data_IF_723664841124
#
_entry.id   IF_723664841124
#
_cell.length_a   1.000
_cell.length_b   1.000
_cell.length_c   1.000
_cell.angle_alpha   90.00
_cell.angle_beta   90.00
_cell.angle_gamma   90.00
#
_symmetry.space_group_name_H-M   'P 1'
#
loop_
_entity.id
_entity.type
_entity.pdbx_description
1 polymer ?
#
# COMPACT_ATOMS: atom_id res chain seq x y z
N UNK A 1 -19.29 46.10 -19.93
CA UNK A 1 -20.02 44.72 -21.24
C UNK A 1 -18.73 43.61 -21.18
N UNK A 2 -19.36 42.31 -20.09
CA UNK A 2 -18.82 41.02 -20.34
C UNK A 2 -18.85 40.62 -21.40
N UNK A 3 -18.43 40.30 -22.60
CA UNK A 3 -18.36 39.47 -23.68
C UNK A 3 -18.13 38.26 -23.20
N UNK A 4 -19.47 37.85 -23.05
CA UNK A 4 -20.19 36.16 -23.13
C UNK A 4 -19.08 35.23 -24.50
N UNK A 5 -17.67 34.57 -23.92
CA UNK A 5 -16.86 34.01 -25.22
C UNK A 5 -18.43 32.91 -25.61
N UNK A 6 -18.24 32.81 -26.55
CA UNK A 6 -18.94 31.76 -27.18
C UNK A 6 -18.77 30.26 -26.46
N UNK A 7 -19.92 29.57 -25.86
CA UNK A 7 -19.71 28.64 -25.17
C UNK A 7 -19.52 27.36 -26.28
N UNK A 8 -20.42 27.49 -27.70
CA UNK A 8 -20.04 26.55 -28.42
C UNK A 8 -18.84 25.54 -28.67
N UNK A 9 -17.61 26.98 -29.08
CA UNK A 9 -16.72 26.11 -29.29
C UNK A 9 -15.79 25.09 -28.20
N UNK A 10 -16.41 25.22 -26.70
CA UNK A 10 -15.79 24.64 -25.67
C UNK A 10 -16.47 23.52 -25.71
N UNK A 11 -17.83 23.25 -25.90
CA UNK A 11 -18.52 22.20 -25.23
C UNK A 11 -18.19 21.18 -27.08
N UNK A 12 -18.03 21.85 -28.80
CA UNK A 12 -17.31 20.87 -29.50
C UNK A 12 -16.01 20.56 -29.00
N UNK A 13 -14.92 20.98 -28.27
CA UNK A 13 -13.65 20.57 -27.67
C UNK A 13 -13.88 20.13 -27.04
N UNK A 14 -14.75 19.89 -25.97
CA UNK A 14 -14.82 19.22 -24.74
C UNK A 14 -15.67 17.53 -25.38
N UNK A 15 -16.60 17.57 -26.14
CA UNK A 15 -17.08 16.48 -27.00
C UNK A 15 -15.96 15.65 -27.87
N UNK A 16 -15.14 16.58 -28.36
CA UNK A 16 -13.92 15.79 -29.46
C UNK A 16 -13.17 15.06 -28.55
N UNK A 17 -12.79 15.82 -27.34
CA UNK A 17 -12.12 15.24 -26.14
C UNK A 17 -12.50 14.53 -25.94
N UNK A 18 -13.64 13.97 -25.48
CA UNK A 18 -14.24 12.69 -25.02
C UNK A 18 -14.11 11.51 -25.87
N UNK A 19 -14.32 11.86 -27.41
CA UNK A 19 -14.48 10.87 -28.18
C UNK A 19 -13.20 10.13 -28.57
N UNK A 20 -12.21 11.12 -28.29
CA UNK A 20 -10.86 10.88 -28.62
C UNK A 20 -10.54 10.00 -26.82
N UNK A 21 -10.55 10.56 -25.91
CA UNK A 21 -10.39 9.85 -25.44
C UNK A 21 -11.09 7.96 -24.89
N UNK A 22 -12.07 8.28 -25.41
CA UNK A 22 -12.77 6.83 -25.47
C UNK A 22 -11.62 5.90 -26.39
N UNK A 23 -11.99 6.83 -27.29
CA UNK A 23 -10.88 5.83 -28.42
C UNK A 23 -9.39 5.67 -28.19
N UNK A 24 -8.83 6.26 -27.46
CA UNK A 24 -7.61 6.03 -26.85
C UNK A 24 -7.89 5.09 -25.56
N UNK A 25 -8.46 5.24 -24.87
CA UNK A 25 -9.00 4.49 -23.89
C UNK A 25 -8.48 2.82 -24.01
N UNK A 26 -7.24 2.15 -23.04
CA UNK A 26 -6.56 0.92 -23.13
C UNK A 26 -8.02 0.22 -22.80
N UNK A 27 -8.34 -0.78 -23.41
CA UNK A 27 -9.80 -2.01 -23.59
C UNK A 27 -9.62 -2.18 -21.85
N UNK A 28 -10.38 -1.85 -20.72
CA UNK A 28 -10.81 -2.09 -19.80
C UNK A 28 -10.16 -3.15 -18.81
N UNK A 29 -9.29 -2.48 -17.84
CA UNK A 29 -8.80 -3.37 -16.86
C UNK A 29 -10.06 -4.02 -15.98
N UNK A 30 -10.37 -5.14 -15.44
CA UNK A 30 -11.52 -5.39 -14.91
C UNK A 30 -12.40 -4.29 -13.65
N UNK A 31 -12.96 -4.26 -13.78
CA UNK A 31 -13.85 -3.53 -13.17
C UNK A 31 -13.96 -4.13 -11.77
N UNK A 32 -13.06 -3.67 -10.88
CA UNK A 32 -13.22 -3.77 -9.26
C UNK A 32 -14.03 -3.59 -8.64
N UNK A 33 -15.01 -4.25 -8.00
CA UNK A 33 -16.20 -3.93 -7.62
C UNK A 33 -15.48 -3.41 -6.15
N UNK A 34 -15.36 -1.86 -6.25
CA UNK A 34 -15.21 -1.02 -5.41
C UNK A 34 -16.84 -0.51 -5.04
N UNK A 35 -16.88 -0.43 -3.76
CA UNK A 35 -18.79 0.59 -3.47
C UNK A 35 -18.92 1.45 -4.43
N UNK A 36 -19.65 0.95 -5.45
CA UNK A 36 -19.35 2.13 -6.85
C UNK A 36 -20.21 2.94 -6.24
N UNK A 37 -19.88 4.10 -6.20
CA UNK A 37 -20.50 5.50 -6.78
C UNK A 37 -20.98 5.52 -7.98
N UNK A 38 -22.02 5.75 -8.34
CA UNK A 38 -22.89 5.46 -9.71
C UNK A 38 -21.92 6.57 -10.24
N UNK A 39 -21.55 7.63 -10.29
CA UNK A 39 -20.97 8.45 -10.40
C UNK A 39 -19.30 7.90 -11.15
N UNK A 40 -19.04 7.22 -10.60
CA UNK A 40 -17.41 6.14 -11.31
C UNK A 40 -18.12 6.07 -12.18
N UNK A 41 -19.04 5.41 -12.83
CA UNK A 41 -19.31 4.76 -14.60
C UNK A 41 -19.13 5.93 -15.02
N UNK A 42 -20.17 6.91 -14.55
CA UNK A 42 -20.66 7.75 -15.07
C UNK A 42 -19.61 8.47 -15.88
N UNK A 43 -18.12 8.84 -15.50
CA UNK A 43 -16.90 9.08 -15.75
C UNK A 43 -16.27 8.75 -17.16
N UNK A 44 -16.28 7.35 -17.21
CA UNK A 44 -15.63 7.11 -18.29
C UNK A 44 -14.48 7.26 -19.05
N UNK A 45 -14.23 8.12 -20.00
CA UNK A 45 -12.46 8.27 -20.10
C UNK A 45 -11.95 9.60 -19.20
N UNK A 46 -13.02 9.95 -18.53
CA UNK A 46 -12.14 11.14 -17.97
C UNK A 46 -11.34 10.78 -16.28
N UNK A 47 -12.09 9.46 -16.23
CA UNK A 47 -11.49 8.83 -14.72
C UNK A 47 -9.84 9.06 -14.93
N UNK A 48 -8.89 8.78 -15.67
CA UNK A 48 -8.09 9.21 -15.11
C UNK A 48 -7.40 10.32 -14.88
N UNK A 49 -7.91 11.73 -15.20
CA UNK A 49 -7.64 13.44 -15.46
C UNK A 49 -7.92 13.81 -13.92
N UNK A 50 -9.87 13.16 -13.72
CA UNK A 50 -10.54 13.08 -12.39
C UNK A 50 -9.61 12.67 -11.11
N UNK A 51 -9.11 11.35 -11.22
CA UNK A 51 -8.31 10.84 -10.23
C UNK A 51 -6.82 11.90 -9.99
N UNK A 52 -6.36 12.49 -11.08
CA UNK A 52 -5.05 13.37 -10.88
C UNK A 52 -5.61 14.34 -10.27
N UNK A 53 -6.59 15.13 -10.53
CA UNK A 53 -6.99 16.04 -9.89
C UNK A 53 -7.39 16.18 -8.58
N UNK A 54 -7.84 14.88 -7.87
CA UNK A 54 -8.32 14.63 -6.70
C UNK A 54 -6.90 13.95 -6.00
N UNK A 55 -5.84 13.36 -6.30
CA UNK A 55 -4.58 13.45 -6.09
C UNK A 55 -3.44 14.80 -5.92
N UNK A 56 -3.66 15.42 -6.27
CA UNK A 56 -3.25 16.85 -6.44
C UNK A 56 -3.81 17.65 -5.30
N UNK A 57 -5.11 17.42 -4.56
CA UNK A 57 -6.25 17.73 -3.89
C UNK A 57 -5.50 17.16 -2.52
N UNK A 58 -4.87 15.81 -2.14
CA UNK A 58 -4.69 15.02 -1.35
C UNK A 58 -2.81 15.40 -1.10
N UNK A 59 -2.29 15.68 -2.36
CA UNK A 59 -1.06 16.25 -1.83
C UNK A 59 -0.99 17.49 -1.05
N UNK A 60 -1.87 18.56 -1.91
CA UNK A 60 -2.08 19.87 -1.75
C UNK A 60 -2.23 20.00 0.08
N UNK A 61 -3.27 19.16 0.80
CA UNK A 61 -3.97 18.94 2.10
C UNK A 61 -3.14 18.38 2.96
N UNK A 62 -1.91 17.23 2.73
CA UNK A 62 -1.09 16.67 3.30
C UNK A 62 -0.44 17.61 4.73
N UNK A 63 -0.52 18.29 4.74
CA UNK A 63 0.29 19.92 5.72
C UNK A 63 -0.87 19.89 6.42
N UNK A 64 -2.03 19.71 6.38
CA UNK A 64 -3.58 20.26 7.00
C UNK A 64 -3.87 19.38 7.97
N UNK A 65 -4.87 19.75 9.05
CA UNK A 65 -5.09 19.09 9.68
C UNK A 65 -6.62 18.22 9.58
N UNK A 66 -6.56 18.11 8.25
CA UNK A 66 -7.82 17.29 7.41
C UNK A 66 -7.76 16.11 6.81
N UNK A 67 -7.19 14.99 8.12
CA UNK A 67 -5.98 13.98 8.06
C UNK A 67 -8.15 12.70 6.98
N UNK A 68 -8.61 12.89 7.97
CA UNK A 68 -9.60 12.08 6.99
C UNK A 68 -10.53 12.39 5.81
N UNK A 69 -10.40 14.03 5.77
CA UNK A 69 -10.62 14.45 4.29
C UNK A 69 -9.28 13.93 3.24
N UNK A 70 -8.17 13.55 3.93
CA UNK A 70 -6.90 12.89 2.53
C UNK A 70 -7.41 11.55 2.69
N UNK A 71 -8.10 10.93 3.61
CA UNK A 71 -8.48 9.39 3.29
C UNK A 71 -9.58 9.21 2.68
N UNK A 72 -10.44 10.29 2.45
CA UNK A 72 -11.58 10.14 1.56
C UNK A 72 -11.03 10.36 0.22
N UNK A 73 -9.93 11.36 -0.02
CA UNK A 73 -9.56 11.51 -1.46
C UNK A 73 -8.39 10.23 -2.09
N UNK A 74 -7.90 9.46 -0.97
CA UNK A 74 -7.60 8.47 -1.06
C UNK A 74 -8.32 6.87 -1.11
N UNK A 75 -9.42 6.96 -1.38
CA UNK A 75 -10.06 6.47 -1.18
C UNK A 75 -10.45 6.43 -2.96
N UNK A 76 -10.96 8.11 -3.46
CA UNK A 76 -11.87 8.38 -4.54
C UNK A 76 -10.88 7.96 -5.69
N UNK A 77 -9.20 8.43 -5.61
CA UNK A 77 -8.07 7.91 -6.06
C UNK A 77 -8.01 6.50 -6.95
N UNK A 78 -8.30 5.57 -5.53
CA UNK A 78 -7.84 4.36 -6.29
C UNK A 78 -9.13 3.56 -6.50
N UNK A 79 -10.77 3.74 -6.29
CA UNK A 79 -11.34 3.91 -6.70
C UNK A 79 -11.97 4.22 -8.65
N UNK A 80 -11.04 5.34 -8.81
CA UNK A 80 -11.24 6.26 -10.20
C UNK A 80 -10.25 5.78 -10.49
N UNK A 81 -8.89 4.92 -10.31
CA UNK A 81 -7.29 4.28 -11.10
C UNK A 81 -6.97 3.10 -10.02
N UNK A 82 -7.09 2.32 -10.23
CA UNK A 82 -6.96 1.21 -9.43
C UNK A 82 -6.17 0.25 -9.95
N UNK A 83 -5.70 0.68 -11.04
CA UNK A 83 -5.12 -0.17 -12.25
C UNK A 83 -3.35 0.30 -11.64
N UNK A 84 -2.62 1.21 -10.92
CA UNK A 84 -2.01 1.32 -10.31
C UNK A 84 -1.33 0.90 -8.53
N UNK A 85 -0.12 0.09 -8.63
CA UNK A 85 -0.15 -0.41 -7.37
C UNK A 85 0.69 0.59 -6.46
N UNK A 86 1.47 1.70 -7.07
CA UNK A 86 2.19 2.37 -6.35
C UNK A 86 1.33 3.29 -5.87
N UNK A 87 -0.18 3.52 -6.20
CA UNK A 87 -1.18 4.35 -5.38
C UNK A 87 -1.57 3.77 -3.99
N UNK A 88 -1.83 2.22 -4.18
CA UNK A 88 -2.32 1.77 -3.23
C UNK A 88 -0.76 1.71 -1.90
N UNK A 89 0.51 1.61 -2.34
CA UNK A 89 1.45 1.56 -1.83
C UNK A 89 1.31 2.89 -0.83
N UNK A 90 1.54 4.24 -1.50
CA UNK A 90 2.17 5.72 -1.79
C UNK A 90 0.61 6.06 -0.38
N UNK A 91 -0.49 5.84 -0.64
CA UNK A 91 -1.33 6.02 0.66
C UNK A 91 -1.90 5.12 1.63
N UNK A 92 -1.49 3.85 1.38
CA UNK A 92 -1.50 2.86 2.76
C UNK A 92 -0.44 3.45 3.43
N UNK A 93 0.95 3.16 3.23
CA UNK A 93 2.20 3.59 4.04
C UNK A 93 1.97 5.21 4.57
N UNK A 94 1.40 6.00 3.99
CA UNK A 94 1.06 7.03 4.53
C UNK A 94 0.03 7.01 6.00
N UNK A 95 -1.23 6.61 5.87
CA UNK A 95 -2.06 6.52 6.84
C UNK A 95 -1.56 5.73 7.50
N UNK A 96 -0.80 4.33 7.95
CA UNK A 96 -0.09 3.81 8.83
C UNK A 96 0.96 4.48 9.13
N UNK A 97 2.08 5.36 8.70
CA UNK A 97 3.38 5.72 9.14
C UNK A 97 3.71 7.28 9.66
N UNK A 98 2.45 8.14 8.53
CA UNK A 98 2.85 9.22 8.65
C UNK A 98 1.43 10.04 9.26
N UNK A 99 0.24 9.61 8.88
CA UNK A 99 -0.71 10.59 9.51
C UNK A 99 -1.35 10.59 10.59
N UNK A 100 -1.04 9.36 11.01
CA UNK A 100 -1.52 8.98 12.69
C UNK A 100 -0.36 10.21 13.71
N UNK A 101 0.75 10.30 13.23
CA UNK A 101 1.69 11.42 13.95
C UNK A 101 1.23 12.93 14.26
N UNK A 102 -0.32 13.27 12.99
CA UNK A 102 -0.44 14.78 12.71
C UNK A 102 -2.09 14.32 13.96
N UNK A 103 -2.16 13.34 14.53
CA UNK A 103 -3.18 13.54 15.72
C UNK A 103 -2.98 13.56 17.16
N UNK A 104 -3.83 14.18 17.84
CA UNK A 104 -3.70 13.53 19.20
C UNK A 104 -4.31 12.19 20.11
N UNK A 105 -5.37 11.96 19.17
CA UNK A 105 -6.41 10.96 19.82
C UNK A 105 -5.85 9.57 19.41
N UNK A 106 -5.59 8.79 20.16
CA UNK A 106 -5.19 7.07 19.94
C UNK A 106 -6.11 6.82 19.29
N UNK A 107 -7.66 6.69 19.43
CA UNK A 107 -8.79 6.10 18.58
C UNK A 107 -8.93 6.84 17.16
N UNK A 108 -8.51 7.95 16.59
CA UNK A 108 -8.67 8.47 15.67
C UNK A 108 -7.18 8.05 14.91
N UNK A 109 -6.53 7.75 15.93
CA UNK A 109 -4.66 7.27 15.03
C UNK A 109 -5.17 5.82 14.76
N UNK A 110 -5.61 4.96 15.67
CA UNK A 110 -5.96 3.91 15.07
C UNK A 110 -6.39 3.71 14.13
N UNK A 111 -8.00 4.54 13.62
CA UNK A 111 -9.06 4.49 12.51
C UNK A 111 -7.61 4.57 11.98
N UNK A 112 -7.13 5.22 11.12
CA UNK A 112 -6.12 6.19 10.39
C UNK A 112 -5.42 4.67 9.86
N UNK A 113 -4.81 4.01 10.72
CA UNK A 113 -3.58 2.71 10.97
C UNK A 113 -4.84 1.67 10.75
N UNK A 114 -5.50 1.57 10.69
CA UNK A 114 -6.19 0.52 10.30
C UNK A 114 -6.67 0.82 8.91
N UNK A 115 -7.47 1.93 8.38
CA UNK A 115 -7.50 2.15 7.00
C UNK A 115 -6.26 2.25 5.91
N UNK A 116 -5.24 2.54 6.72
CA UNK A 116 -3.95 2.48 5.49
C UNK A 116 -3.71 0.92 5.34
N UNK A 117 -4.18 0.23 6.24
CA UNK A 117 -3.56 -1.46 6.28
C UNK A 117 -4.51 -2.26 5.51
N UNK A 118 -5.90 -1.74 5.37
CA UNK A 118 -7.03 -1.91 4.39
C UNK A 118 -6.50 -1.30 3.12
N UNK A 119 -6.30 -0.19 2.61
CA UNK A 119 -5.65 0.25 1.50
C UNK A 119 -4.47 -1.00 0.97
N UNK A 120 -3.40 -1.13 1.88
CA UNK A 120 -2.70 -2.28 1.12
C UNK A 120 -3.11 -3.55 0.90
N UNK A 121 -3.76 -4.43 2.32
CA UNK A 121 -4.55 -5.47 1.92
C UNK A 121 -5.57 -5.89 0.40
N UNK A 122 -6.21 -4.42 0.14
CA UNK A 122 -6.89 -4.37 -1.16
C UNK A 122 -6.34 -4.23 -1.96
N UNK A 123 -4.65 -3.57 -2.37
CA UNK A 123 -3.98 -3.55 -2.87
C UNK A 123 -3.87 -4.74 -3.82
N UNK A 124 -2.49 -5.23 -2.84
CA UNK A 124 -2.61 -6.98 -2.60
C UNK A 124 -3.48 -7.76 -3.50
N UNK A 125 -4.75 -7.62 -3.26
CA UNK A 125 -5.88 -9.16 -3.94
C UNK A 125 -6.01 -8.36 -5.40
N UNK A 126 -6.03 -6.97 -5.56
CA UNK A 126 -6.03 -6.58 -6.83
C UNK A 126 -4.74 -6.70 -7.83
N UNK A 127 -3.59 -6.39 -7.33
CA UNK A 127 -2.50 -6.68 -7.59
C UNK A 127 -1.35 -7.91 -7.24
N UNK A 128 -1.86 -9.38 -7.18
CA UNK A 128 -1.14 -10.07 -6.54
C UNK A 128 0.14 -10.29 -6.95
N UNK A 129 0.43 -10.07 -8.00
CA UNK A 129 2.16 -9.92 -8.58
C UNK A 129 2.85 -9.07 -8.32
N UNK A 130 2.57 -8.05 -7.66
CA UNK A 130 3.29 -7.04 -6.66
C UNK A 130 3.98 -6.88 -6.14
N UNK A 131 4.98 -7.26 -5.76
CA UNK A 131 6.34 -8.20 -4.86
C UNK A 131 6.43 -6.78 -3.87
N UNK A 132 6.21 -5.38 -4.59
CA UNK A 132 6.23 -4.12 -3.85
C UNK A 132 5.02 -4.41 -2.81
N UNK A 133 3.56 -4.58 -3.30
CA UNK A 133 2.33 -4.26 -2.07
C UNK A 133 2.78 -4.85 -1.39
N UNK A 134 3.40 -6.01 -1.10
CA UNK A 134 3.34 -7.65 -0.12
C UNK A 134 4.78 -6.81 1.33
N UNK A 135 5.83 -6.41 0.02
CA UNK A 135 7.10 -5.82 1.04
C UNK A 135 6.08 -4.27 1.87
N UNK A 136 5.35 -3.62 1.44
CA UNK A 136 4.78 -2.14 1.61
C UNK A 136 3.81 -2.62 3.01
N UNK A 137 2.82 -3.51 2.81
CA UNK A 137 2.33 -4.00 3.52
C UNK A 137 3.42 -5.01 5.17
N UNK A 138 4.48 -5.72 4.53
CA UNK A 138 4.78 -6.30 5.78
C UNK A 138 6.15 -4.88 6.44
N UNK A 139 6.62 -4.09 5.68
CA UNK A 139 6.20 -2.91 6.81
C UNK A 139 6.18 -1.94 7.33
N UNK A 140 4.37 -2.15 6.53
CA UNK A 140 3.26 -1.33 7.66
C UNK A 140 3.02 -2.56 8.77
N UNK A 141 3.05 -3.85 8.95
CA UNK A 141 2.63 -4.21 10.21
C UNK A 141 3.76 -4.53 11.05
N UNK A 142 5.28 -4.47 10.50
CA UNK A 142 6.59 -4.32 11.61
C UNK A 142 6.16 -2.52 12.29
N UNK A 143 5.52 -1.62 11.57
CA UNK A 143 6.07 -0.08 12.25
C UNK A 143 4.66 -0.35 13.34
N UNK A 144 3.45 -0.96 12.84
CA UNK A 144 2.56 -1.21 13.59
C UNK A 144 2.94 -2.20 15.14
N UNK A 145 3.24 -2.64 14.52
CA UNK A 145 3.55 -3.89 15.90
C UNK A 145 4.27 -3.50 16.54
N UNK A 146 5.06 -2.10 16.78
CA UNK A 146 6.62 -1.50 17.53
C UNK A 146 5.62 -0.31 18.03
N UNK A 147 4.38 -0.16 17.97
CA UNK A 147 3.77 0.87 18.69
C UNK A 147 2.73 0.51 19.55
N UNK A 148 2.59 1.03 20.46
CA UNK A 148 1.68 0.91 21.99
C UNK A 148 0.52 0.38 21.90
N UNK A 149 0.79 -0.94 23.09
CA UNK A 149 -0.86 -1.69 22.93
C UNK A 149 -2.11 -0.86 22.46
N UNK A 150 -2.04 0.26 23.60
CA UNK A 150 -3.27 0.97 23.31
C UNK A 150 -3.52 1.45 22.11
N UNK A 151 -2.75 1.79 20.56
CA UNK A 151 -3.10 1.98 19.49
C UNK A 151 -2.71 0.81 18.94
N UNK A 152 -2.59 0.03 19.18
CA UNK A 152 -2.85 -1.54 18.25
C UNK A 152 -4.54 -1.77 18.77
N UNK A 153 -4.92 -1.90 19.67
CA UNK A 153 -5.93 -2.44 20.02
C UNK A 153 -6.85 -0.79 19.51
N UNK A 154 -6.58 0.13 19.45
CA UNK A 154 -7.57 0.98 18.90
C UNK A 154 -7.74 0.83 16.88
N UNK A 155 -6.21 0.03 16.75
CA UNK A 155 -6.78 -0.24 15.33
C UNK A 155 -6.92 -1.35 15.15
N UNK A 156 -7.31 -2.27 15.88
CA UNK A 156 -8.39 -3.70 15.65
C UNK A 156 -7.44 -4.60 15.23
N UNK A 157 -6.24 -4.19 15.18
CA UNK A 157 -5.32 -5.26 14.49
C UNK A 157 -4.43 -6.60 14.91
N UNK A 158 -5.04 -7.06 16.43
CA UNK A 158 -4.96 -7.79 17.11
C UNK A 158 -3.85 -7.98 18.12
N UNK A 159 -2.66 -8.43 18.95
CA UNK A 159 -1.97 -8.79 19.61
C UNK A 159 -0.33 -8.82 18.87
N UNK A 160 0.75 -8.25 19.31
CA UNK A 160 1.87 -8.83 18.67
C UNK A 160 2.34 -9.75 18.09
N UNK A 161 2.21 -10.85 18.64
CA UNK A 161 2.06 -12.44 17.64
C UNK A 161 1.44 -12.68 16.51
N UNK A 162 0.07 -12.22 16.55
CA UNK A 162 -0.67 -11.96 15.37
C UNK A 162 -0.26 -11.14 13.83
N UNK A 163 0.71 -9.82 14.73
CA UNK A 163 1.08 -9.40 14.00
C UNK A 163 2.52 -9.61 13.24
N UNK A 164 3.22 -10.43 14.20
CA UNK A 164 4.19 -10.88 13.71
C UNK A 164 4.42 -12.03 12.84
N UNK A 165 3.07 -12.61 12.83
CA UNK A 165 2.61 -13.71 11.91
C UNK A 165 2.55 -13.39 10.81
N UNK A 166 1.71 -12.37 10.91
CA UNK A 166 1.15 -11.56 9.45
C UNK A 166 2.65 -10.97 9.05
N UNK A 167 3.60 -10.87 9.68
CA UNK A 167 4.56 -9.62 9.13
C UNK A 167 5.60 -11.11 8.18
N UNK A 168 5.52 -12.45 8.90
CA UNK A 168 6.05 -13.37 8.17
C UNK A 168 5.23 -13.86 6.92
N UNK A 169 4.48 -13.91 7.01
CA UNK A 169 3.28 -14.44 5.64
C UNK A 169 3.75 -13.21 4.45
N UNK A 170 3.51 -11.98 4.60
CA UNK A 170 3.37 -10.78 4.11
C UNK A 170 5.27 -10.97 3.33
N UNK A 171 6.40 -11.19 3.95
CA UNK A 171 7.38 -11.52 3.73
C UNK A 171 7.39 -12.96 2.91
N UNK A 172 6.96 -13.80 2.88
CA UNK A 172 6.92 -15.38 1.99
C UNK A 172 6.16 -14.73 1.00
N UNK A 173 4.96 -13.79 0.99
CA UNK A 173 4.34 -13.46 -0.16
C UNK A 173 5.14 -12.35 -1.40
N UNK A 174 5.86 -11.99 -0.82
CA UNK A 174 7.00 -10.92 -1.74
C UNK A 174 7.71 -11.95 -1.94
N UNK A 175 8.30 -12.59 -1.81
CA UNK A 175 9.43 -13.35 -1.90
C UNK A 175 9.22 -14.27 -3.58
N UNK A 176 7.89 -14.93 -2.96
CA UNK A 176 6.80 -15.78 -3.81
C UNK A 176 6.62 -14.64 -5.34
N UNK A 177 6.44 -13.42 -4.93
CA UNK A 177 5.93 -12.93 -6.38
C UNK A 177 7.23 -11.95 -6.77
N UNK A 178 8.50 -12.38 -5.98
CA UNK A 178 10.08 -11.77 -6.27
C UNK A 178 10.32 -11.59 -7.79
N UNK A 179 11.03 -10.17 -8.50
CA UNK A 179 11.32 -9.67 -9.65
C UNK A 179 12.81 -10.99 -9.97
N UNK A 180 12.54 -11.42 -11.43
CA UNK A 180 13.69 -12.12 -11.93
C UNK A 180 14.79 -11.92 -11.03
N UNK A 181 16.07 -12.82 -11.18
CA UNK A 181 17.28 -12.68 -10.60
C UNK A 181 17.75 -11.19 -11.09
N UNK A 182 18.31 -11.25 -12.43
CA UNK A 182 18.51 -9.63 -13.46
C UNK A 182 17.53 -8.60 -13.26
N UNK A 183 16.52 -8.94 -12.63
CA UNK A 183 15.95 -7.68 -12.54
C UNK A 183 16.07 -6.17 -12.09
N UNK A 184 15.87 -5.25 -11.98
CA UNK A 184 16.51 -3.94 -11.10
C UNK A 184 15.18 -4.33 -9.58
N UNK A 185 15.94 -3.62 -8.79
CA UNK A 185 14.97 -4.18 -7.33
C UNK A 185 14.96 -5.74 -6.59
N UNK A 186 15.63 -6.57 -7.02
CA UNK A 186 15.50 -8.28 -6.60
C UNK A 186 16.61 -7.47 -5.22
N UNK A 187 17.52 -6.95 -5.53
CA UNK A 187 18.39 -6.95 -4.36
C UNK A 187 17.47 -6.15 -3.22
N UNK A 188 17.35 -5.37 -3.55
CA UNK A 188 16.76 -4.21 -2.70
C UNK A 188 15.13 -5.09 -2.01
N UNK A 189 14.77 -5.68 -2.48
CA UNK A 189 13.69 -6.67 -1.86
C UNK A 189 14.30 -7.57 -0.97
N UNK A 190 15.49 -8.18 -1.37
CA UNK A 190 16.30 -9.20 0.02
C UNK A 190 16.55 -8.46 1.06
N UNK A 191 17.72 -7.26 0.33
CA UNK A 191 17.67 -6.24 1.78
C UNK A 191 16.72 -6.12 2.82
N UNK A 192 15.36 -5.63 2.34
CA UNK A 192 14.48 -5.22 3.29
C UNK A 192 13.88 -6.17 3.82
N UNK A 193 13.62 -7.22 3.31
CA UNK A 193 12.60 -8.64 3.66
C UNK A 193 14.05 -9.36 4.82
N UNK A 194 15.20 -9.36 5.01
CA UNK A 194 15.99 -9.78 6.15
C UNK A 194 15.89 -8.65 7.17
N UNK A 195 16.07 -7.50 6.93
CA UNK A 195 16.19 -6.05 8.16
C UNK A 195 15.41 -6.71 8.43
N UNK A 196 13.92 -7.06 7.95
CA UNK A 196 12.64 -7.03 8.69
C UNK A 196 12.21 -8.51 9.49
N UNK A 197 12.75 -9.48 8.71
CA UNK A 197 12.85 -10.63 9.75
C UNK A 197 13.61 -10.57 10.78
N UNK A 198 14.71 -10.56 10.51
CA UNK A 198 15.96 -10.25 11.59
C UNK A 198 15.05 -9.32 12.94
N UNK A 199 14.70 -8.32 12.62
CA UNK A 199 13.86 -7.02 13.76
C UNK A 199 12.96 -7.95 14.47
N UNK A 200 12.56 -8.58 13.41
CA UNK A 200 10.93 -9.54 14.37
C UNK A 200 11.73 -10.70 15.06
N UNK A 201 12.71 -11.39 14.62
CA UNK A 201 13.61 -12.43 15.13
C UNK A 201 14.09 -11.61 16.64
N UNK A 202 14.49 -10.85 16.67
CA UNK A 202 15.53 -10.18 17.72
C UNK A 202 14.27 -9.60 18.78
N UNK A 203 13.17 -9.31 18.63
CA UNK A 203 11.81 -9.34 19.58
C UNK A 203 11.26 -9.85 20.10
N UNK A 204 10.80 -11.06 19.30
CA UNK A 204 9.88 -12.41 19.06
C UNK A 204 9.92 -13.96 19.55
N UNK A 205 10.93 -13.93 19.19
CA UNK A 205 11.66 -15.38 18.73
C UNK A 205 11.28 -16.12 20.75
N UNK A 206 11.04 -15.26 22.07
CA UNK A 206 10.86 -15.97 23.03
C UNK A 206 9.60 -16.64 22.76
N UNK A 207 8.85 -16.61 21.78
CA UNK A 207 7.57 -16.98 21.99
C UNK A 207 7.61 -18.49 21.15
N UNK A 208 7.87 -19.42 21.22
CA UNK A 208 7.87 -20.90 20.62
C UNK A 208 6.89 -21.45 19.62
N UNK A 209 5.84 -20.17 19.47
CA UNK A 209 5.29 -20.62 18.42
C UNK A 209 5.17 -19.70 17.24
N UNK A 210 5.84 -18.69 17.48
CA UNK A 210 6.42 -18.33 15.97
C UNK A 210 7.63 -19.00 15.45
N UNK A 211 8.03 -19.52 15.86
CA UNK A 211 9.58 -19.96 15.61
C UNK A 211 9.26 -20.73 14.05
N UNK A 212 8.34 -21.57 13.83
CA UNK A 212 8.17 -22.43 12.71
C UNK A 212 8.01 -21.14 11.83
N UNK A 213 7.32 -20.52 11.91
CA UNK A 213 6.74 -19.18 10.96
C UNK A 213 8.10 -18.16 10.32
N UNK A 214 9.50 -18.28 11.56
CA UNK A 214 10.57 -17.38 11.16
C UNK A 214 11.14 -18.33 10.66
N UNK A 215 11.56 -19.52 10.90
CA UNK A 215 12.25 -20.57 10.33
C UNK A 215 12.12 -21.13 8.81
N UNK A 216 10.74 -21.17 8.10
CA UNK A 216 10.32 -20.90 7.27
C UNK A 216 10.81 -19.66 6.09
N UNK A 217 10.41 -18.73 7.05
CA UNK A 217 10.94 -17.19 6.26
C UNK A 217 12.49 -17.59 5.75
N UNK A 218 13.08 -17.50 6.85
CA UNK A 218 14.64 -17.17 6.88
C UNK A 218 14.77 -18.61 6.14
N UNK A 219 14.75 -19.55 6.43
CA UNK A 219 14.95 -20.53 5.25
C UNK A 219 14.81 -20.56 3.67
N UNK A 220 14.18 -19.63 3.64
CA UNK A 220 13.36 -19.33 2.27
C UNK A 220 14.60 -18.06 1.34
N UNK A 221 15.16 -17.38 2.32
CA UNK A 221 15.85 -16.21 2.31
C UNK A 221 17.17 -16.63 2.06
N UNK A 222 17.45 -17.56 2.97
CA UNK A 222 18.47 -18.44 2.58
C UNK A 222 19.07 -19.19 1.55
N UNK A 223 18.01 -20.03 0.97
CA UNK A 223 18.13 -20.30 -0.56
C UNK A 223 18.41 -19.17 -1.38
N UNK A 224 17.86 -18.07 -1.07
CA UNK A 224 18.05 -16.78 -2.50
C UNK A 224 19.68 -16.78 -2.52
N UNK A 225 20.05 -16.96 -3.72
CA UNK A 225 21.96 -17.00 -3.81
C UNK A 225 22.02 -15.45 -4.15
N UNK A 226 21.86 -14.09 -4.21
CA UNK A 226 21.85 -12.83 -3.98
C UNK A 226 21.69 -12.53 -2.67
N UNK A 227 20.84 -13.08 -1.76
CA UNK A 227 21.62 -13.10 -0.42
C UNK A 227 22.73 -12.41 -0.27
N UNK A 228 22.93 -10.99 0.59
CA UNK A 228 24.02 -10.49 0.95
C UNK A 228 24.59 -11.29 2.04
N UNK A 229 26.02 -11.68 1.98
CA UNK A 229 26.64 -12.22 2.80
C UNK A 229 26.92 -12.08 4.35
N UNK A 230 26.45 -10.73 4.80
CA UNK A 230 26.31 -10.02 6.02
C UNK A 230 24.32 -10.68 6.41
N UNK A 231 23.77 -10.51 5.94
CA UNK A 231 22.24 -10.96 6.14
C UNK A 231 22.57 -12.09 6.22
N UNK A 232 22.98 -13.23 5.64
CA UNK A 232 23.33 -14.40 5.56
C UNK A 232 23.84 -15.00 7.06
N UNK A 233 25.08 -14.25 7.20
CA UNK A 233 25.36 -14.50 8.47
C UNK A 233 24.30 -13.99 9.85
N UNK A 234 23.64 -12.99 10.02
CA UNK A 234 22.61 -12.79 10.83
C UNK A 234 21.64 -13.99 10.93
N UNK A 235 20.62 -14.08 9.76
CA UNK A 235 19.81 -15.24 9.49
C UNK A 235 19.92 -16.98 10.14
N UNK A 236 21.49 -17.13 9.85
CA UNK A 236 22.07 -18.23 10.03
C UNK A 236 22.39 -18.53 12.07
N UNK A 237 22.74 -17.25 12.15
CA UNK A 237 22.92 -17.07 13.77
C UNK A 237 21.67 -17.19 14.39
N UNK A 238 20.59 -16.57 14.03
CA UNK A 238 19.07 -16.02 14.22
C UNK A 238 18.24 -17.80 14.90
N UNK A 239 19.10 -18.81 13.46
CA UNK A 239 18.47 -19.94 13.44
C UNK A 239 19.15 -20.72 14.37
N UNK A 240 20.12 -20.33 15.02
CA UNK A 240 20.56 -21.47 16.39
C UNK A 240 19.83 -21.20 17.64
#
# INVERSE_FOLDING_TARGET
VRRLLPRAPLLVLAAGLLVLAHELAPRAAPAVDLPGHPLIGALGPLRPFVAELVRLRFESSRRSSRVFGQLDDAWAVLALAPGDPADFIHFGSYFVIDAPSLLADDVERGALVHAGLEILDRGRRIHPKAWQLALAEAAAVDHVRRQPDALRAAAGVGDSEALTRRLFARCEDALASAPPRDATGREYLLVQLEMLVERAAAQELSLASLRPDFERVARHLLSEPDLPQTARVALEEALR
#
